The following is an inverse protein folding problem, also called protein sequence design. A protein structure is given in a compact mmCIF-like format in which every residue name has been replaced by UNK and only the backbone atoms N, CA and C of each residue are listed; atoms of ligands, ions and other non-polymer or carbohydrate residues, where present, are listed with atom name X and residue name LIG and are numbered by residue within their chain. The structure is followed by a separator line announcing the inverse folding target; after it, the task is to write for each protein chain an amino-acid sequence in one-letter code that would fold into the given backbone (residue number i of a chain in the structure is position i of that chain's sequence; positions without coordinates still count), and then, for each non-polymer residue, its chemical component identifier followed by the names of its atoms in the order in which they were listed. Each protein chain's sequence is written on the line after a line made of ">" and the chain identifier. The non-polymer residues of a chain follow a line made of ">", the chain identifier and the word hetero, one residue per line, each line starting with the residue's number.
data_IF_056054164699
#
_entry.id   IF_056054164699
#
_cell.length_a   1.000
_cell.length_b   1.000
_cell.length_c   1.000
_cell.angle_alpha   90.00
_cell.angle_beta   90.00
_cell.angle_gamma   90.00
#
_symmetry.space_group_name_H-M   'P 1'
#
loop_
_entity.id
_entity.type
_entity.pdbx_description
1 polymer ?
#
# COMPACT_ATOMS: atom_id res chain seq x y z
N UNK A 1 12.39 -7.70 -14.53
CA UNK A 1 10.91 -8.10 -14.40
C UNK A 1 10.83 -8.69 -13.17
N UNK A 2 11.09 -9.44 -12.73
CA UNK A 2 10.92 -10.28 -11.34
C UNK A 2 11.14 -8.79 -10.00
N UNK A 3 12.20 -8.48 -10.00
CA UNK A 3 12.86 -7.45 -8.89
C UNK A 3 12.15 -6.52 -9.07
N UNK A 4 11.07 -5.44 -9.28
CA UNK A 4 10.38 -4.48 -9.31
C UNK A 4 9.01 -5.07 -8.81
N UNK A 5 8.42 -6.03 -9.68
CA UNK A 5 7.60 -6.98 -8.54
C UNK A 5 7.37 -7.22 -7.34
N UNK A 6 8.29 -7.69 -6.71
CA UNK A 6 8.73 -7.96 -5.96
C UNK A 6 8.72 -6.68 -4.64
N UNK A 7 9.60 -5.21 -5.44
CA UNK A 7 9.27 -4.38 -4.60
C UNK A 7 7.88 -3.35 -4.36
N UNK A 8 7.24 -3.90 -5.34
CA UNK A 8 5.96 -3.67 -5.88
C UNK A 8 4.80 -3.77 -3.91
N UNK A 9 4.87 -5.62 -4.41
CA UNK A 9 4.51 -6.18 -3.56
C UNK A 9 5.02 -5.95 -1.86
N UNK A 10 6.54 -5.85 -2.02
CA UNK A 10 6.79 -5.42 -0.75
C UNK A 10 6.13 -3.96 0.03
N UNK A 11 6.10 -3.11 -1.02
CA UNK A 11 5.69 -1.56 -0.52
C UNK A 11 4.10 -1.76 -0.28
N UNK A 12 3.58 -2.89 -1.39
CA UNK A 12 1.87 -3.28 -0.82
C UNK A 12 1.57 -3.26 0.93
N UNK A 13 2.67 -4.49 1.07
CA UNK A 13 2.37 -4.76 2.68
C UNK A 13 2.68 -3.96 3.56
N UNK A 14 3.94 -3.22 3.62
CA UNK A 14 4.18 -2.11 4.53
C UNK A 14 3.36 -1.18 4.32
N UNK A 15 2.88 -0.80 3.61
CA UNK A 15 1.57 0.08 3.74
C UNK A 15 0.08 -0.51 4.51
N UNK A 16 0.03 -1.68 4.27
CA UNK A 16 -1.24 -2.52 4.91
C UNK A 16 -0.33 -3.01 6.32
N UNK A 17 0.43 -2.92 6.59
CA UNK A 17 1.12 -2.66 8.32
C UNK A 17 1.03 -1.59 8.81
N UNK A 18 0.96 -0.44 8.28
CA UNK A 18 1.51 1.27 8.64
C UNK A 18 -0.13 1.18 8.90
N UNK A 19 -1.38 0.74 8.25
CA UNK A 19 -2.50 0.94 8.08
C UNK A 19 -3.37 0.19 9.25
N UNK A 20 -2.72 -0.91 9.72
CA UNK A 20 -3.51 -2.25 10.83
C UNK A 20 -2.59 -1.39 11.89
N UNK A 21 -1.37 -0.52 11.58
CA UNK A 21 -0.47 -0.04 12.99
C UNK A 21 -1.59 1.60 13.30
N UNK A 22 -1.67 2.38 12.30
CA UNK A 22 -2.23 3.33 12.18
C UNK A 22 -4.06 3.20 12.97
N UNK A 23 -5.11 2.19 12.76
CA UNK A 23 -6.08 1.93 13.24
C UNK A 23 -5.53 1.49 14.92
N UNK A 24 -4.63 0.55 15.10
CA UNK A 24 -4.77 -0.14 16.04
C UNK A 24 -4.59 1.10 17.59
N UNK A 25 -3.60 1.98 17.60
CA UNK A 25 -3.39 3.44 18.19
C UNK A 25 -3.91 4.76 18.00
N UNK A 26 -5.36 4.57 17.09
CA UNK A 26 -6.13 5.50 17.17
C UNK A 26 -6.77 6.04 18.26
N UNK A 27 -7.37 5.43 18.90
CA UNK A 27 -7.55 5.27 20.27
C UNK A 27 -6.50 6.27 21.16
N UNK A 28 -5.53 6.36 21.21
CA UNK A 28 -4.25 6.78 21.39
C UNK A 28 -3.78 8.27 21.78
N UNK A 29 -4.34 8.17 20.50
CA UNK A 29 -4.00 9.75 19.68
C UNK A 29 -4.28 9.90 18.32
N UNK A 30 -5.02 10.93 18.02
CA UNK A 30 -5.92 11.30 16.94
C UNK A 30 -4.91 11.48 15.82
N UNK A 31 -3.58 11.92 15.76
CA UNK A 31 -2.76 11.84 14.84
C UNK A 31 -2.82 10.30 13.88
N UNK A 32 -2.73 9.79 14.78
CA UNK A 32 -2.79 8.05 14.31
C UNK A 32 -3.77 7.91 12.68
N UNK A 33 -4.82 8.71 12.92
CA UNK A 33 -5.58 8.69 11.57
C UNK A 33 -5.37 9.19 10.41
N UNK A 34 -4.53 9.90 10.36
CA UNK A 34 -3.79 10.78 9.27
C UNK A 34 -2.40 9.88 8.82
N UNK A 35 -1.68 8.85 9.86
CA UNK A 35 -0.96 7.54 9.41
C UNK A 35 -1.78 6.42 8.93
N UNK A 36 -2.91 6.34 9.24
CA UNK A 36 -3.66 5.07 8.60
C UNK A 36 -3.98 5.76 6.91
N UNK A 37 -4.80 6.75 7.49
CA UNK A 37 -5.01 7.02 6.19
C UNK A 37 -3.99 7.03 4.65
N UNK A 38 -2.64 7.76 5.29
CA UNK A 38 -1.37 7.51 4.60
C UNK A 38 -1.37 6.52 3.80
N UNK A 39 -1.31 5.38 4.67
CA UNK A 39 -1.03 3.32 4.95
C UNK A 39 -1.97 3.42 3.37
N UNK A 40 -3.15 3.79 3.78
CA UNK A 40 -4.68 2.76 2.83
C UNK A 40 -4.27 4.09 1.13
N UNK A 41 -3.70 4.55 1.65
CA UNK A 41 -3.50 5.60 -0.02
C UNK A 41 -2.30 5.18 -0.73
N UNK A 42 -1.31 4.80 0.45
CA UNK A 42 -0.41 4.49 -0.61
C UNK A 42 -0.47 2.72 -0.59
N UNK A 43 -1.44 1.90 -0.41
CA UNK A 43 -1.87 0.65 -0.33
C UNK A 43 -2.20 0.79 -1.75
N UNK A 44 -3.09 1.60 -1.98
CA UNK A 44 -4.31 2.04 -3.27
C UNK A 44 -3.29 2.21 -4.09
N UNK A 45 -2.52 2.97 -4.48
CA UNK A 45 -1.67 3.50 -5.19
C UNK A 45 -0.68 2.30 -5.57
N UNK A 46 0.29 1.50 -4.53
CA UNK A 46 0.78 0.55 -4.84
C UNK A 46 0.27 -0.72 -6.07
N UNK A 47 -1.19 -0.72 -5.43
CA UNK A 47 -1.96 -1.62 -6.13
C UNK A 47 -2.72 -1.45 -7.61
N UNK A 48 -2.86 -0.35 -7.69
CA UNK A 48 -3.17 0.21 -8.82
C UNK A 48 -2.26 0.50 -9.82
N UNK A 49 -0.96 0.62 -9.68
CA UNK A 49 0.52 0.46 -9.98
C UNK A 49 0.89 -0.96 -10.46
N UNK A 50 0.42 -1.85 -9.80
CA UNK A 50 0.92 -3.72 -9.63
C UNK A 50 0.06 -4.04 -11.07
N UNK A 51 -1.58 -3.54 -10.75
CA UNK A 51 -2.73 -3.81 -11.73
C UNK A 51 -2.12 -3.36 -12.92
N UNK A 52 -2.10 -1.93 -13.05
CA UNK A 52 -1.79 -0.92 -14.54
C UNK A 52 -0.43 -1.85 -15.52
N UNK A 53 0.46 -1.97 -14.43
CA UNK A 53 1.39 -3.14 -14.35
C UNK A 53 1.53 -4.53 -15.71
N UNK A 54 0.39 -4.99 -14.77
CA UNK A 54 -0.42 -6.60 -15.26
C UNK A 54 -1.06 -6.23 -16.72
N UNK A 55 -1.91 -5.30 -16.40
CA UNK A 55 -2.45 -4.61 -17.79
C UNK A 55 -1.61 -4.77 -19.29
N UNK A 56 -0.69 -3.90 -18.59
CA UNK A 56 0.20 -3.31 -19.69
C UNK A 56 0.60 -4.69 -20.10
N UNK A 57 1.40 -5.69 -19.42
CA UNK A 57 1.73 -6.68 -20.12
C UNK A 57 0.85 -7.46 -20.85
N UNK A 58 -0.52 -7.71 -20.49
CA UNK A 58 -1.52 -8.56 -20.58
C UNK A 58 -2.10 -7.98 -22.47
N UNK A 59 -1.70 -6.94 -22.70
CA UNK A 59 -2.56 -6.58 -23.35
C UNK A 59 -1.97 -6.29 -24.96
N UNK A 60 -0.43 -7.10 -24.75
CA UNK A 60 0.15 -7.43 -25.94
C UNK A 60 0.02 -8.72 -26.17
#
# INVERSE_FOLDING_TARGET
>A
MKKELGRNILGAVFCLLLFTAGMIFVEQTWFFILIGIAGLAGFSFFIYRLVLGTLRINGR
#
